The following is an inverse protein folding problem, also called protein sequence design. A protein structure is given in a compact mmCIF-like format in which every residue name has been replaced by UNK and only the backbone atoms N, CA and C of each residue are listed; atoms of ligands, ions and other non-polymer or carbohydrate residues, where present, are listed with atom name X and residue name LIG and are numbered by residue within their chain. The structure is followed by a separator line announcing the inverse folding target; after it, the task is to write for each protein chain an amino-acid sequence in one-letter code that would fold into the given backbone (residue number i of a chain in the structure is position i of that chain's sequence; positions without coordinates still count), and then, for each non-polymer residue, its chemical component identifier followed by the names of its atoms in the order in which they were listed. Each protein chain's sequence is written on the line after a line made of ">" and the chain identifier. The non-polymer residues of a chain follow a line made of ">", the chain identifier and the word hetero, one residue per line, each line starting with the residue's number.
data_IF_807248672226
#
_entry.id   IF_807248672226
#
_cell.length_a   1.000
_cell.length_b   1.000
_cell.length_c   1.000
_cell.angle_alpha   90.00
_cell.angle_beta   90.00
_cell.angle_gamma   90.00
#
_symmetry.space_group_name_H-M   'P 1'
#
loop_
_entity.id
_entity.type
_entity.pdbx_description
1 polymer ?
#
# COMPACT_ATOMS: atom_id res chain seq x y z
N UNK A 1 28.77 -43.23 -33.28
CA UNK A 1 29.90 -44.34 -33.18
C UNK A 1 31.06 -43.84 -33.48
N UNK A 2 32.26 -43.88 -32.67
CA UNK A 2 33.44 -42.94 -32.50
C UNK A 2 34.56 -44.29 -32.78
N UNK A 3 35.04 -43.61 -33.95
CA UNK A 3 36.25 -44.75 -34.46
C UNK A 3 37.71 -44.22 -34.06
N UNK A 4 38.65 -44.78 -33.22
CA UNK A 4 40.24 -44.73 -32.91
C UNK A 4 41.12 -45.64 -33.57
N UNK A 5 42.32 -45.13 -33.99
CA UNK A 5 43.10 -46.15 -34.58
C UNK A 5 44.15 -45.11 -34.21
N UNK A 6 45.33 -46.38 -33.82
CA UNK A 6 46.63 -45.60 -33.25
C UNK A 6 47.65 -46.97 -34.07
N UNK A 7 48.59 -46.55 -34.34
CA UNK A 7 49.79 -47.31 -34.30
C UNK A 7 50.67 -47.61 -32.72
N UNK A 8 51.23 -48.84 -33.16
CA UNK A 8 51.82 -49.09 -31.64
C UNK A 8 53.23 -48.47 -31.39
N UNK A 9 53.80 -48.18 -32.69
CA UNK A 9 55.16 -47.30 -32.57
C UNK A 9 54.75 -45.92 -31.91
N UNK A 10 53.33 -45.24 -30.90
CA UNK A 10 53.48 -44.44 -30.70
C UNK A 10 53.20 -44.73 -28.88
N UNK A 11 53.47 -44.12 -28.26
CA UNK A 11 53.47 -44.18 -26.80
C UNK A 11 52.48 -44.41 -26.10
N UNK A 12 50.91 -43.38 -26.67
CA UNK A 12 48.98 -43.75 -26.71
C UNK A 12 49.19 -44.99 -27.10
N UNK A 13 49.57 -45.45 -28.65
CA UNK A 13 48.95 -46.89 -29.16
C UNK A 13 49.93 -47.96 -28.09
N UNK A 14 51.08 -48.07 -27.93
CA UNK A 14 51.49 -49.04 -26.48
C UNK A 14 50.67 -48.99 -25.19
N UNK A 15 50.69 -48.21 -25.12
CA UNK A 15 49.58 -47.84 -23.55
C UNK A 15 48.53 -48.90 -23.80
N UNK A 16 47.69 -48.47 -25.01
CA UNK A 16 46.59 -48.69 -24.88
C UNK A 16 46.67 -50.41 -25.20
N UNK A 17 47.51 -50.99 -26.92
CA UNK A 17 47.87 -51.97 -26.75
C UNK A 17 48.14 -53.27 -25.39
N UNK A 18 49.00 -52.24 -24.15
CA UNK A 18 48.63 -52.94 -23.21
C UNK A 18 47.66 -53.32 -22.23
N UNK A 19 47.09 -52.03 -22.58
CA UNK A 19 45.38 -52.34 -21.31
C UNK A 19 44.82 -53.11 -21.83
N UNK A 20 44.64 -53.50 -23.45
CA UNK A 20 43.75 -54.61 -23.73
C UNK A 20 44.25 -56.00 -24.22
N UNK A 21 45.80 -56.29 -23.40
CA UNK A 21 46.39 -57.47 -23.96
C UNK A 21 46.28 -58.09 -24.86
N UNK A 22 46.91 -57.35 -26.17
CA UNK A 22 46.96 -57.63 -27.62
C UNK A 22 48.39 -58.55 -27.94
N UNK A 23 47.75 -59.72 -29.06
CA UNK A 23 49.43 -60.68 -29.28
C UNK A 23 49.72 -60.33 -30.34
N UNK A 24 48.87 -60.07 -31.05
CA UNK A 24 49.03 -60.49 -32.75
C UNK A 24 48.37 -58.92 -33.40
N UNK A 25 48.67 -58.22 -34.54
CA UNK A 25 48.88 -57.08 -35.07
C UNK A 25 48.18 -57.50 -36.73
N UNK A 26 46.91 -57.08 -37.32
CA UNK A 26 46.73 -55.78 -36.76
C UNK A 26 45.76 -56.06 -35.70
N UNK A 27 45.31 -55.13 -34.88
CA UNK A 27 43.87 -55.51 -33.58
C UNK A 27 42.96 -54.20 -34.11
N UNK A 28 41.81 -55.10 -33.75
CA UNK A 28 40.60 -54.23 -33.28
C UNK A 28 39.77 -54.55 -32.65
N UNK A 29 39.47 -53.61 -31.45
CA UNK A 29 38.50 -54.07 -30.29
C UNK A 29 37.43 -53.45 -30.55
N UNK A 30 36.10 -53.66 -30.66
CA UNK A 30 34.38 -52.76 -29.98
C UNK A 30 34.47 -52.72 -28.68
N UNK A 31 34.41 -51.65 -27.80
CA UNK A 31 34.05 -51.20 -26.41
C UNK A 31 32.71 -50.82 -26.71
N UNK A 32 31.96 -51.00 -25.63
CA UNK A 32 30.56 -50.63 -25.32
C UNK A 32 30.63 -50.34 -23.96
N UNK A 33 29.57 -49.52 -23.32
CA UNK A 33 29.25 -48.94 -22.05
C UNK A 33 28.17 -49.88 -21.63
N UNK A 34 28.99 -51.04 -20.63
CA UNK A 34 27.92 -51.63 -20.19
C UNK A 34 27.60 -51.66 -18.54
N UNK A 35 26.22 -51.41 -18.02
CA UNK A 35 26.08 -51.28 -17.12
C UNK A 35 27.39 -50.33 -15.96
N UNK A 36 27.51 -48.80 -16.78
CA UNK A 36 28.19 -48.21 -16.31
C UNK A 36 29.80 -48.33 -16.20
N UNK A 37 30.13 -49.78 -17.42
CA UNK A 37 31.68 -49.80 -17.24
C UNK A 37 31.72 -50.01 -18.65
N UNK A 38 33.06 -49.05 -19.20
CA UNK A 38 33.61 -49.34 -20.24
C UNK A 38 33.84 -51.24 -20.66
N UNK A 39 33.60 -52.27 -21.16
CA UNK A 39 33.49 -53.22 -22.01
C UNK A 39 33.73 -53.94 -23.49
N UNK A 40 34.86 -54.00 -23.38
CA UNK A 40 35.00 -54.89 -24.72
C UNK A 40 34.09 -55.90 -25.30
N UNK A 41 33.79 -55.98 -26.19
CA UNK A 41 32.53 -56.82 -26.86
C UNK A 41 32.73 -57.49 -28.18
N UNK A 42 33.78 -56.98 -29.00
CA UNK A 42 34.22 -57.79 -29.99
C UNK A 42 36.19 -57.38 -30.28
N UNK A 43 36.71 -58.52 -30.34
CA UNK A 43 38.03 -58.77 -30.53
C UNK A 43 38.61 -59.28 -31.58
N UNK A 44 39.11 -58.56 -32.71
CA UNK A 44 39.55 -59.21 -34.02
C UNK A 44 40.98 -59.00 -34.05
N UNK A 45 41.49 -60.08 -34.32
CA UNK A 45 43.30 -60.26 -34.58
C UNK A 45 43.53 -60.75 -35.44
N UNK A 46 45.25 -59.86 -36.15
CA UNK A 46 45.34 -60.23 -37.96
C UNK A 46 44.85 -59.82 -38.46
N UNK A 47 45.08 -60.69 -39.86
CA UNK A 47 44.69 -59.90 -41.26
C UNK A 47 44.03 -60.87 -41.81
N UNK A 48 42.33 -60.19 -41.83
CA UNK A 48 40.97 -60.45 -41.74
C UNK A 48 40.44 -60.04 -43.25
N UNK A 49 39.76 -60.89 -44.21
CA UNK A 49 39.31 -60.48 -45.75
C UNK A 49 38.14 -59.10 -45.31
N UNK A 50 37.75 -58.44 -45.80
CA UNK A 50 36.93 -57.28 -46.06
C UNK A 50 36.28 -57.87 -45.49
N UNK A 51 35.48 -58.83 -46.41
CA UNK A 51 33.92 -59.21 -46.34
C UNK A 51 33.83 -60.28 -44.53
N UNK A 52 34.95 -60.96 -44.18
CA UNK A 52 34.61 -61.32 -42.86
C UNK A 52 34.92 -60.51 -41.96
N UNK A 53 35.85 -59.71 -41.87
CA UNK A 53 35.48 -58.52 -41.29
C UNK A 53 33.93 -57.21 -40.83
N UNK A 54 33.60 -57.71 -41.68
CA UNK A 54 32.20 -56.69 -42.02
C UNK A 54 31.62 -57.60 -41.37
N UNK A 55 31.44 -58.72 -41.92
CA UNK A 55 30.39 -60.08 -41.09
C UNK A 55 30.48 -59.95 -39.87
N UNK A 56 31.79 -60.04 -39.14
CA UNK A 56 31.71 -60.27 -37.92
C UNK A 56 31.87 -59.00 -36.65
N UNK A 57 31.60 -57.63 -37.30
CA UNK A 57 30.89 -56.63 -37.16
C UNK A 57 29.96 -56.13 -37.07
N UNK A 58 29.43 -56.91 -38.03
CA UNK A 58 27.97 -56.63 -38.10
C UNK A 58 26.95 -57.73 -36.92
N UNK A 59 27.85 -58.82 -37.33
CA UNK A 59 27.27 -59.76 -35.78
C UNK A 59 27.40 -59.23 -34.30
N UNK A 60 28.56 -58.66 -33.96
CA UNK A 60 29.10 -58.32 -33.05
C UNK A 60 27.87 -57.09 -32.26
N UNK A 61 27.58 -56.38 -33.54
CA UNK A 61 26.59 -55.09 -33.37
C UNK A 61 25.18 -55.79 -33.38
N UNK A 62 24.91 -56.62 -33.97
CA UNK A 62 23.69 -56.79 -33.83
C UNK A 62 23.12 -57.64 -32.52
N UNK A 63 24.31 -58.24 -32.06
CA UNK A 63 24.33 -59.14 -30.30
C UNK A 63 23.73 -58.08 -29.42
N UNK A 64 24.57 -56.85 -29.94
CA UNK A 64 24.52 -56.14 -28.86
C UNK A 64 23.41 -54.92 -28.99
N UNK A 65 23.04 -54.50 -29.63
CA UNK A 65 22.04 -53.63 -30.47
C UNK A 65 20.83 -53.46 -29.35
N UNK A 66 20.70 -54.54 -28.95
CA UNK A 66 19.24 -54.96 -27.84
C UNK A 66 19.72 -54.24 -26.75
N UNK A 67 20.60 -54.56 -26.25
CA UNK A 67 21.53 -53.69 -25.16
C UNK A 67 21.54 -52.28 -25.08
N UNK A 68 21.83 -51.75 -26.01
CA UNK A 68 22.06 -50.51 -26.60
C UNK A 68 20.70 -49.84 -26.77
N UNK A 69 19.68 -50.66 -27.34
CA UNK A 69 18.03 -49.76 -27.29
C UNK A 69 17.97 -49.92 -25.91
N UNK A 70 17.68 -50.80 -24.76
CA UNK A 70 17.34 -50.55 -23.38
C UNK A 70 17.63 -49.64 -22.78
N UNK A 71 19.26 -49.06 -22.83
CA UNK A 71 20.02 -48.27 -22.13
C UNK A 71 19.21 -47.07 -22.50
N UNK A 72 19.35 -46.60 -23.81
CA UNK A 72 18.64 -45.67 -24.37
C UNK A 72 17.40 -44.98 -23.88
N UNK A 73 16.58 -46.01 -23.56
CA UNK A 73 14.66 -46.47 -23.58
C UNK A 73 15.01 -45.97 -21.89
N UNK A 74 15.44 -46.76 -21.37
CA UNK A 74 15.56 -46.26 -19.89
C UNK A 74 16.44 -44.67 -19.50
N UNK A 75 17.20 -44.42 -20.04
CA UNK A 75 17.45 -42.62 -19.85
C UNK A 75 16.40 -42.27 -20.22
N UNK A 76 15.98 -42.22 -21.35
CA UNK A 76 14.31 -41.19 -21.68
C UNK A 76 13.42 -41.48 -20.79
N UNK A 77 13.22 -42.76 -20.21
CA UNK A 77 12.11 -42.93 -19.23
C UNK A 77 12.54 -41.79 -17.97
N UNK A 78 13.60 -41.97 -17.93
CA UNK A 78 14.27 -40.98 -16.52
C UNK A 78 14.28 -40.19 -16.78
N UNK A 79 14.76 -39.60 -17.57
CA UNK A 79 14.38 -37.81 -17.74
C UNK A 79 13.18 -37.49 -18.40
N UNK A 80 12.49 -38.36 -18.70
CA UNK A 80 10.57 -37.81 -19.19
C UNK A 80 10.52 -37.66 -17.50
N UNK A 81 10.71 -38.91 -16.61
CA UNK A 81 10.09 -38.74 -15.34
C UNK A 81 10.76 -37.72 -14.45
N UNK A 82 11.81 -37.20 -14.78
CA UNK A 82 12.23 -36.23 -13.97
C UNK A 82 11.44 -34.39 -14.90
N UNK A 83 11.22 -34.59 -16.15
CA UNK A 83 10.69 -33.23 -16.76
C UNK A 83 9.64 -33.39 -15.82
N UNK A 84 8.92 -34.63 -16.15
CA UNK A 84 7.58 -34.56 -15.23
C UNK A 84 7.37 -33.99 -14.09
N UNK A 85 8.16 -34.50 -13.03
CA UNK A 85 7.92 -34.10 -11.73
C UNK A 85 8.38 -32.30 -11.88
N UNK A 86 9.16 -31.78 -12.27
CA UNK A 86 9.62 -30.63 -12.38
C UNK A 86 8.83 -29.89 -12.92
N UNK A 87 8.34 -30.30 -14.22
CA UNK A 87 6.49 -29.29 -14.11
C UNK A 87 5.54 -29.45 -13.45
N UNK A 88 5.23 -30.70 -12.74
CA UNK A 88 4.23 -30.29 -11.39
C UNK A 88 4.77 -29.84 -10.30
N UNK A 89 5.74 -29.74 -9.90
CA UNK A 89 6.65 -29.11 -8.99
C UNK A 89 6.43 -27.36 -9.35
N UNK A 90 6.40 -27.23 -10.74
CA UNK A 90 6.51 -26.09 -11.01
C UNK A 90 4.88 -25.38 -11.03
N UNK A 91 4.12 -26.07 -11.46
CA UNK A 91 2.87 -26.08 -11.30
C UNK A 91 2.08 -25.89 -10.23
N UNK A 92 3.06 -26.51 -9.32
CA UNK A 92 2.54 -26.24 -7.88
C UNK A 92 2.52 -24.89 -6.93
N UNK A 93 3.86 -24.97 -7.57
CA UNK A 93 4.53 -23.07 -6.93
C UNK A 93 4.19 -22.47 -7.46
N UNK A 94 3.52 -22.59 -8.54
CA UNK A 94 2.83 -21.34 -9.32
C UNK A 94 1.50 -21.19 -8.89
N UNK A 95 0.59 -22.43 -8.38
CA UNK A 95 -0.73 -21.94 -8.33
C UNK A 95 -0.63 -21.70 -6.35
N UNK A 96 0.46 -22.14 -5.42
CA UNK A 96 1.03 -21.56 -4.17
C UNK A 96 0.87 -20.44 -4.23
N UNK A 97 1.67 -19.93 -5.00
CA UNK A 97 2.10 -18.32 -5.20
C UNK A 97 0.61 -17.39 -4.98
N UNK A 98 -0.09 -17.73 -6.22
CA UNK A 98 -1.25 -17.06 -6.95
C UNK A 98 -2.07 -17.29 -5.47
N UNK A 99 -2.66 -18.34 -4.84
CA UNK A 99 -3.38 -18.52 -3.77
C UNK A 99 -2.66 -17.53 -2.60
N UNK A 100 -1.60 -17.02 -2.50
CA UNK A 100 -0.87 -16.80 -1.33
C UNK A 100 -1.14 -15.07 -1.68
N UNK A 101 -1.03 -14.56 -2.94
CA UNK A 101 -1.20 -13.12 -3.75
C UNK A 101 -2.48 -12.95 -3.35
N UNK A 102 -3.77 -13.76 -3.74
CA UNK A 102 -5.33 -13.59 -3.43
C UNK A 102 -5.44 -12.89 -2.08
N UNK A 103 -4.63 -14.17 -1.08
CA UNK A 103 -5.14 -14.09 0.21
C UNK A 103 -4.81 -12.71 0.52
N UNK A 104 -3.41 -12.02 0.40
CA UNK A 104 -2.91 -10.92 0.62
C UNK A 104 -3.83 -9.99 0.04
N UNK A 105 -4.27 -9.41 -1.10
CA UNK A 105 -4.78 -8.91 -1.52
C UNK A 105 -5.88 -8.70 -0.72
N UNK A 106 -6.85 -9.80 -0.07
CA UNK A 106 -8.05 -9.60 0.41
C UNK A 106 -8.20 -9.12 1.56
N UNK A 107 -7.16 -9.60 2.25
CA UNK A 107 -6.12 -9.15 3.74
C UNK A 107 -6.81 -7.26 4.04
N UNK A 108 -5.45 -7.25 2.57
CA UNK A 108 -4.86 -5.97 2.45
C UNK A 108 -6.35 -4.74 2.64
N UNK A 109 -7.13 -5.45 1.24
CA UNK A 109 -8.31 -4.88 0.98
C UNK A 109 -9.66 -5.08 2.26
N UNK A 110 -9.69 -6.15 3.21
CA UNK A 110 -10.12 -5.88 4.68
C UNK A 110 -9.99 -5.47 5.58
N UNK A 111 -8.88 -4.91 5.30
CA UNK A 111 -8.19 -4.10 6.82
C UNK A 111 -8.23 -2.47 5.73
N UNK A 112 -8.10 -2.11 4.22
CA UNK A 112 -8.14 -0.78 4.13
C UNK A 112 -9.61 -0.39 4.37
N UNK A 113 -10.67 -1.18 3.86
CA UNK A 113 -11.99 -1.00 4.00
C UNK A 113 -12.20 -0.94 5.90
N UNK A 114 -11.66 -1.56 6.82
CA UNK A 114 -11.70 -1.25 8.03
C UNK A 114 -11.14 0.12 8.51
N UNK A 115 -9.85 0.68 8.41
CA UNK A 115 -9.48 1.83 8.37
C UNK A 115 -10.02 3.04 7.86
N UNK A 116 -10.77 3.10 6.59
CA UNK A 116 -11.93 3.68 6.35
C UNK A 116 -13.32 3.79 7.08
N UNK A 117 -13.34 2.78 7.67
CA UNK A 117 -14.66 2.87 8.44
C UNK A 117 -14.68 3.35 9.44
N UNK A 118 -13.65 2.77 10.08
CA UNK A 118 -12.62 3.89 11.21
C UNK A 118 -12.62 4.88 11.24
N UNK A 119 -12.16 5.43 10.36
CA UNK A 119 -11.68 6.96 9.96
C UNK A 119 -12.99 7.80 9.95
N UNK A 120 -14.20 7.33 9.31
CA UNK A 120 -15.42 8.04 9.25
C UNK A 120 -15.75 8.15 10.57
N UNK A 121 -16.10 6.83 11.22
CA UNK A 121 -16.37 6.87 12.13
C UNK A 121 -15.93 8.04 13.71
N UNK A 122 -14.42 7.97 13.38
CA UNK A 122 -13.85 8.99 14.32
C UNK A 122 -14.21 10.42 14.07
N UNK A 123 -14.03 10.60 12.46
CA UNK A 123 -14.86 12.37 12.36
C UNK A 123 -15.75 12.70 12.61
N UNK A 124 -17.13 11.48 12.31
CA UNK A 124 -18.12 11.42 12.80
C UNK A 124 -18.13 11.97 14.45
N UNK A 125 -17.71 11.28 14.96
CA UNK A 125 -17.39 11.37 16.62
C UNK A 125 -17.37 12.73 16.95
N UNK A 126 -15.93 13.09 16.60
CA UNK A 126 -15.36 14.44 16.45
C UNK A 126 -16.22 15.41 16.16
N UNK A 127 -16.95 15.71 15.17
CA UNK A 127 -18.05 16.51 14.89
C UNK A 127 -19.07 16.66 15.29
N UNK A 128 -19.42 15.18 16.23
CA UNK A 128 -20.80 15.01 17.16
C UNK A 128 -20.09 16.06 18.40
N UNK A 129 -18.95 16.14 18.62
CA UNK A 129 -18.38 16.36 20.07
C UNK A 129 -18.08 17.58 19.51
N UNK A 130 -17.99 18.23 18.57
CA UNK A 130 -17.63 19.40 18.25
C UNK A 130 -18.73 20.49 18.51
N UNK A 131 -19.83 19.93 17.90
CA UNK A 131 -20.94 20.25 17.48
C UNK A 131 -21.92 20.78 19.38
N UNK A 132 -21.66 19.24 19.98
CA UNK A 132 -21.89 19.83 21.47
C UNK A 132 -21.26 20.60 22.29
N UNK A 133 -19.89 20.83 22.02
CA UNK A 133 -19.19 21.05 22.87
C UNK A 133 -19.65 23.10 22.43
N UNK A 134 -19.71 23.31 20.96
CA UNK A 134 -20.22 24.54 20.61
C UNK A 134 -21.60 24.93 21.53
N UNK A 135 -22.44 23.72 21.50
CA UNK A 135 -23.86 24.18 21.69
C UNK A 135 -23.75 24.62 23.49
N UNK A 136 -23.07 23.38 24.21
CA UNK A 136 -23.03 24.00 25.66
C UNK A 136 -22.20 25.12 26.11
N UNK A 137 -21.24 25.53 24.85
CA UNK A 137 -20.57 26.86 25.28
C UNK A 137 -21.97 28.38 25.08
N UNK A 138 -22.63 28.06 24.00
CA UNK A 138 -23.75 28.58 23.44
C UNK A 138 -24.40 28.84 24.83
N UNK A 139 -25.45 28.21 25.37
CA UNK A 139 -25.78 27.71 26.64
C UNK A 139 -25.27 28.26 27.94
N UNK A 140 -23.98 28.33 27.93
CA UNK A 140 -23.17 28.81 28.89
C UNK A 140 -23.39 30.23 29.43
N UNK A 141 -22.74 30.59 27.67
CA UNK A 141 -22.67 32.19 27.74
C UNK A 141 -23.92 33.01 27.44
N UNK A 142 -25.40 32.36 27.31
CA UNK A 142 -26.61 32.83 27.39
C UNK A 142 -27.01 32.75 29.31
N UNK A 143 -26.57 32.23 29.93
CA UNK A 143 -26.97 32.13 31.32
C UNK A 143 -26.37 32.55 31.80
N UNK A 144 -25.09 33.10 31.43
CA UNK A 144 -24.41 34.16 32.26
C UNK A 144 -24.58 35.35 32.01
N UNK A 145 -25.43 35.96 30.98
CA UNK A 145 -25.68 37.51 30.41
C UNK A 145 -26.69 37.74 31.72
N UNK A 146 -26.19 39.34 31.66
CA UNK A 146 -27.39 40.10 32.79
C UNK A 146 -28.56 40.38 32.32
N UNK A 147 -29.46 40.52 33.17
CA UNK A 147 -30.82 40.57 33.15
C UNK A 147 -31.38 42.26 32.27
N UNK A 148 -31.82 42.04 31.49
CA UNK A 148 -32.66 43.34 30.57
C UNK A 148 -32.71 44.09 31.45
N UNK A 149 -32.04 45.61 31.22
CA UNK A 149 -32.46 46.74 31.90
C UNK A 149 -34.16 47.48 31.88
N UNK A 150 -34.87 47.86 32.79
CA UNK A 150 -36.05 48.26 32.29
C UNK A 150 -36.09 49.40 30.87
N UNK A 151 -37.21 49.42 30.58
CA UNK A 151 -37.59 50.74 29.84
C UNK A 151 -36.99 52.07 30.54
N UNK A 152 -37.37 52.23 31.81
CA UNK A 152 -37.36 53.74 32.37
C UNK A 152 -35.76 53.91 32.70
N UNK A 153 -35.22 52.88 32.75
CA UNK A 153 -34.00 53.28 33.33
C UNK A 153 -32.89 54.52 32.38
N UNK A 154 -32.39 55.22 33.18
CA UNK A 154 -31.75 56.44 32.25
C UNK A 154 -30.59 55.83 31.80
N UNK A 155 -29.55 54.72 32.10
CA UNK A 155 -28.88 54.33 32.02
C UNK A 155 -28.35 52.97 30.73
N UNK A 156 -29.89 52.93 30.45
CA UNK A 156 -30.44 51.87 29.29
C UNK A 156 -29.90 52.50 27.86
N UNK A 157 -28.99 51.57 27.26
CA UNK A 157 -29.05 51.18 25.49
C UNK A 157 -29.75 50.22 25.01
N UNK A 158 -30.35 50.62 23.94
CA UNK A 158 -30.99 50.40 22.62
C UNK A 158 -30.53 49.68 21.85
N UNK A 159 -29.51 48.74 21.58
CA UNK A 159 -29.15 48.27 20.41
C UNK A 159 -30.01 47.35 19.70
N UNK A 160 -29.70 47.64 18.12
CA UNK A 160 -30.55 47.21 16.88
C UNK A 160 -29.19 46.34 16.41
N UNK A 161 -28.66 45.22 15.88
CA UNK A 161 -27.94 44.14 15.43
C UNK A 161 -28.63 43.63 14.51
N UNK A 162 -28.08 43.99 12.86
CA UNK A 162 -28.38 43.34 12.06
C UNK A 162 -27.28 42.45 11.47
N UNK A 163 -28.29 41.24 11.86
CA UNK A 163 -27.38 39.99 11.40
C UNK A 163 -27.40 39.49 9.40
N UNK A 164 -26.27 38.69 9.24
CA UNK A 164 -26.02 38.63 7.69
C UNK A 164 -27.19 38.22 7.46
N UNK A 165 -27.80 37.13 7.66
CA UNK A 165 -29.45 36.68 7.47
C UNK A 165 -30.02 37.67 7.07
N UNK A 166 -29.83 38.63 7.34
CA UNK A 166 -31.55 40.08 7.09
C UNK A 166 -32.20 40.21 8.40
N UNK A 167 -31.71 39.17 9.19
CA UNK A 167 -32.62 39.54 10.89
C UNK A 167 -32.45 40.53 11.44
N UNK A 168 -32.88 40.93 11.97
CA UNK A 168 -32.97 41.85 13.07
C UNK A 168 -33.37 41.29 14.47
N UNK A 169 -32.21 41.69 15.52
CA UNK A 169 -32.35 41.19 16.43
C UNK A 169 -32.09 42.92 17.41
N UNK A 170 -33.12 43.00 18.67
CA UNK A 170 -32.96 43.92 19.40
C UNK A 170 -32.84 43.69 20.78
N UNK A 171 -32.20 44.19 21.25
CA UNK A 171 -32.03 43.65 23.03
C UNK A 171 -31.12 45.53 23.65
N UNK A 172 -31.65 45.75 25.04
CA UNK A 172 -31.00 46.67 25.86
C UNK A 172 -29.84 46.39 26.66
N UNK A 173 -29.22 47.01 26.89
CA UNK A 173 -27.96 46.77 27.98
C UNK A 173 -28.09 48.44 28.50
N UNK A 174 -27.00 47.86 29.66
CA UNK A 174 -26.72 48.88 30.70
C UNK A 174 -25.52 49.78 30.22
N UNK A 175 -25.13 50.69 30.19
CA UNK A 175 -24.14 51.94 29.89
C UNK A 175 -22.57 51.27 30.40
N UNK A 176 -22.92 50.85 32.19
CA UNK A 176 -21.86 50.44 32.59
C UNK A 176 -21.59 48.74 32.39
N UNK A 177 -22.41 48.00 30.96
CA UNK A 177 -21.26 46.88 31.06
C UNK A 177 -20.46 46.96 29.84
N UNK A 178 -19.80 45.53 29.60
CA UNK A 178 -18.44 45.48 28.69
C UNK A 178 -19.06 45.30 27.66
N UNK A 179 -18.55 45.77 26.88
CA UNK A 179 -18.73 45.01 25.05
C UNK A 179 -18.94 43.55 25.21
N UNK A 180 -18.16 43.05 25.58
CA UNK A 180 -17.80 41.47 25.56
C UNK A 180 -19.51 40.94 25.81
N UNK A 181 -20.02 41.26 26.65
CA UNK A 181 -21.75 41.07 26.84
C UNK A 181 -22.44 41.13 25.39
N UNK A 182 -21.92 41.92 24.59
CA UNK A 182 -22.74 42.09 23.29
C UNK A 182 -22.28 41.10 22.55
N UNK A 183 -21.18 40.78 22.32
CA UNK A 183 -20.36 39.56 21.62
C UNK A 183 -20.94 38.20 22.45
N UNK A 184 -21.39 37.87 23.90
CA UNK A 184 -21.33 37.11 24.33
C UNK A 184 -22.94 36.63 23.49
N UNK A 185 -23.99 37.30 23.96
CA UNK A 185 -25.40 37.30 23.59
C UNK A 185 -25.26 37.10 21.92
N UNK A 186 -24.81 37.93 21.32
CA UNK A 186 -25.35 37.18 20.03
C UNK A 186 -24.08 35.88 19.46
N UNK A 187 -23.05 35.72 20.00
CA UNK A 187 -22.80 34.01 20.00
C UNK A 187 -23.73 33.30 19.95
N UNK A 188 -24.82 33.68 21.41
CA UNK A 188 -25.53 32.80 22.01
C UNK A 188 -26.83 32.39 20.85
N UNK A 189 -26.93 33.64 19.90
CA UNK A 189 -27.95 33.20 19.09
C UNK A 189 -27.67 31.89 17.87
N UNK A 190 -29.04 31.65 17.99
CA UNK A 190 -29.03 30.58 16.82
C UNK A 190 -28.61 31.16 15.20
N UNK A 191 -28.93 32.37 15.17
CA UNK A 191 -28.86 33.15 14.15
C UNK A 191 -27.38 33.43 13.73
N UNK A 192 -26.77 33.65 14.61
CA UNK A 192 -24.98 34.45 14.68
C UNK A 192 -24.36 33.45 13.42
N UNK A 193 -23.54 33.26 12.56
CA UNK A 193 -21.94 32.39 12.65
C UNK A 193 -21.43 32.09 13.63
N UNK A 194 -20.46 31.32 13.21
CA UNK A 194 -19.40 30.62 14.04
C UNK A 194 -18.61 31.69 14.86
N UNK A 195 -17.97 32.40 13.98
CA UNK A 195 -17.03 33.47 13.82
C UNK A 195 -17.75 35.04 13.13
N UNK A 196 -17.59 35.97 13.75
CA UNK A 196 -18.02 37.05 13.31
C UNK A 196 -17.38 38.42 13.93
N UNK A 197 -17.48 39.55 13.18
CA UNK A 197 -16.86 41.01 13.52
C UNK A 197 -18.17 42.03 13.44
N UNK A 198 -18.63 42.94 15.06
CA UNK A 198 -19.46 43.51 15.16
C UNK A 198 -18.52 44.83 14.74
N UNK A 199 -19.85 45.81 13.53
CA UNK A 199 -19.58 47.04 13.17
C UNK A 199 -20.68 48.25 13.98
N UNK A 200 -19.97 49.29 13.76
CA UNK A 200 -20.74 50.24 14.14
C UNK A 200 -20.71 51.40 13.01
N UNK A 201 -21.72 52.10 12.92
CA UNK A 201 -22.19 52.44 11.45
C UNK A 201 -22.18 54.20 11.45
N UNK A 202 -21.83 54.68 12.34
CA UNK A 202 -21.84 56.28 12.52
C UNK A 202 -20.73 56.80 14.05
N UNK A 203 -20.17 56.63 14.16
CA UNK A 203 -18.41 56.58 12.92
C UNK A 203 -18.55 55.20 12.69
N UNK A 204 -18.20 54.79 10.96
CA UNK A 204 -17.91 53.27 10.66
C UNK A 204 -16.77 53.03 11.68
N UNK A 205 -16.86 51.91 12.29
CA UNK A 205 -15.92 51.28 13.23
C UNK A 205 -15.56 50.14 13.45
N UNK A 206 -14.94 48.93 13.30
CA UNK A 206 -14.88 47.72 14.05
C UNK A 206 -14.91 47.49 15.68
N UNK A 207 -15.99 47.28 16.10
CA UNK A 207 -16.06 46.87 17.95
C UNK A 207 -15.03 45.93 18.76
N UNK A 208 -14.19 46.57 19.50
CA UNK A 208 -13.17 45.35 20.10
C UNK A 208 -14.20 45.30 21.34
N UNK A 209 -15.28 43.89 20.64
CA UNK A 209 -15.92 42.82 21.58
C UNK A 209 -15.48 41.79 22.20
N UNK A 210 -13.70 41.28 21.51
CA UNK A 210 -13.60 40.56 22.18
C UNK A 210 -12.17 40.91 22.66
N UNK A 211 -11.53 40.02 23.51
CA UNK A 211 -10.12 40.40 24.26
C UNK A 211 -9.27 40.00 23.38
N UNK A 212 -8.38 40.92 23.06
CA UNK A 212 -7.08 40.92 21.60
C UNK A 212 -6.03 40.98 22.76
N UNK A 213 -4.24 40.41 22.96
CA UNK A 213 -3.44 40.94 23.41
C UNK A 213 -3.35 42.40 23.37
N UNK A 214 -3.75 43.01 22.70
CA UNK A 214 -3.82 44.40 22.70
C UNK A 214 -4.48 45.39 23.47
N UNK A 215 -5.67 44.75 23.84
CA UNK A 215 -6.58 45.25 24.61
C UNK A 215 -7.35 43.86 25.50
N UNK A 216 -7.09 43.22 26.32
CA UNK A 216 -7.30 42.35 27.30
C UNK A 216 -8.71 42.32 28.00
N UNK A 217 -8.70 43.68 28.25
CA UNK A 217 -10.30 44.31 29.03
C UNK A 217 -11.10 45.01 27.53
N UNK A 218 -11.69 44.70 27.30
CA UNK A 218 -13.07 45.15 26.50
C UNK A 218 -13.87 46.43 26.97
N UNK A 219 -13.84 47.60 26.24
CA UNK A 219 -14.37 48.79 27.17
C UNK A 219 -15.83 48.97 27.06
N UNK A 220 -16.34 49.51 28.53
CA UNK A 220 -17.85 49.53 28.73
C UNK A 220 -18.33 50.36 27.07
N UNK A 221 -19.97 49.76 27.37
CA UNK A 221 -21.14 50.46 26.44
C UNK A 221 -20.65 52.40 26.43
N UNK A 222 -20.63 52.62 27.76
CA UNK A 222 -20.18 54.39 27.44
C UNK A 222 -18.82 54.90 27.04
N UNK A 223 -17.69 53.91 27.04
CA UNK A 223 -16.45 53.98 26.64
C UNK A 223 -16.10 53.74 25.64
N UNK A 224 -17.04 52.97 24.91
CA UNK A 224 -17.50 52.79 23.49
C UNK A 224 -17.63 54.13 22.12
N UNK A 225 -19.13 54.78 23.31
CA UNK A 225 -19.15 56.02 23.12
C UNK A 225 -20.30 55.87 22.02
N UNK A 226 -21.44 54.68 22.29
CA UNK A 226 -22.58 54.17 21.81
C UNK A 226 -23.48 55.41 22.42
N UNK A 227 -25.01 55.53 21.42
CA UNK A 227 -25.95 56.68 21.66
C UNK A 227 -27.16 55.54 22.54
N UNK A 228 -27.92 56.40 22.84
CA UNK A 228 -28.96 55.62 24.04
C UNK A 228 -29.93 54.43 22.67
N UNK A 229 -29.61 54.74 21.41
CA UNK A 229 -30.17 53.95 20.36
C UNK A 229 -29.20 53.62 19.69
N UNK A 230 -28.40 52.68 18.96
CA UNK A 230 -27.33 52.14 18.16
C UNK A 230 -27.71 51.56 17.38
N UNK A 231 -27.74 51.50 16.07
CA UNK A 231 -27.43 50.49 14.94
C UNK A 231 -26.46 49.87 14.64
N UNK A 232 -25.90 48.25 15.29
CA UNK A 232 -24.89 47.57 15.14
C UNK A 232 -25.11 46.36 13.79
N UNK A 233 -23.97 45.87 13.12
CA UNK A 233 -24.01 45.24 12.04
C UNK A 233 -23.03 44.21 12.22
N UNK A 234 -23.22 42.41 12.09
CA UNK A 234 -22.87 41.53 11.97
C UNK A 234 -22.23 41.12 11.15
N UNK A 235 -21.10 41.38 10.76
CA UNK A 235 -19.99 40.55 9.34
C UNK A 235 -20.05 38.80 9.90
N UNK A 236 -20.28 37.78 8.96
CA UNK A 236 -19.80 36.55 8.90
C UNK A 236 -18.36 36.96 8.54
N UNK A 237 -17.50 35.88 9.48
CA UNK A 237 -15.84 35.72 8.87
C UNK A 237 -15.67 34.03 8.71
N UNK A 238 -16.55 33.26 8.66
CA UNK A 238 -16.82 32.05 8.54
C UNK A 238 -16.17 31.70 7.32
N UNK A 239 -16.14 32.31 6.25
CA UNK A 239 -15.56 32.30 5.01
C UNK A 239 -14.00 32.37 4.42
N UNK A 240 -13.52 33.35 5.73
CA UNK A 240 -12.26 33.35 5.82
C UNK A 240 -11.47 32.64 6.67
#
# INVERSE_FOLDING_TARGET
>A
MLFWACSTNKPEGYRVSQALRENTYPFLAMIMLKDRRMTVVGRLEGLIQPDDLINQLTFIMDANQTYLVSERLEREERNQTQVLRQQQDEAYLASLRADQEKERKKREEREQKRRKEEEVKQQQLAEERRRRNLQEEKERKLECLPPEPSPDDPDSVKIIFKLPNDSRVERRFHFSQSLTVIHDFLFSLKESPEKFQIEANFPRRVLPCIPSEERPNPPTLQEAGLSHTEVLFVQDLTDE
#
